data_IF_448923017896
#
_entry.id   IF_448923017896
#
_cell.length_a   1.000
_cell.length_b   1.000
_cell.length_c   1.000
_cell.angle_alpha   90.00
_cell.angle_beta   90.00
_cell.angle_gamma   90.00
#
_symmetry.space_group_name_H-M   'P 1'
#
loop_
_entity.id
_entity.type
_entity.pdbx_description
1 polymer ?
#
# COMPACT_ATOMS: atom_id res chain seq x y z
N UNK A 1 16.25 0.36 -30.95
CA UNK A 1 15.45 1.75 -31.86
C UNK A 1 13.54 1.76 -30.64
N UNK A 2 13.20 0.83 -30.50
CA UNK A 2 12.26 0.28 -29.42
C UNK A 2 12.43 1.64 -28.32
N UNK A 3 13.48 1.94 -27.75
CA UNK A 3 13.53 3.13 -26.34
C UNK A 3 13.09 4.39 -26.96
N UNK A 4 13.56 4.42 -27.84
CA UNK A 4 13.80 5.56 -28.64
C UNK A 4 12.32 6.13 -29.15
N UNK A 5 11.80 5.41 -29.86
CA UNK A 5 10.20 5.39 -30.14
C UNK A 5 9.28 5.29 -28.78
N UNK A 6 9.88 4.66 -27.66
CA UNK A 6 8.81 4.99 -26.19
C UNK A 6 9.41 6.44 -25.68
N UNK A 7 10.00 6.67 -25.75
CA UNK A 7 10.31 8.50 -25.61
C UNK A 7 9.54 9.44 -26.53
N UNK A 8 9.84 9.03 -28.02
CA UNK A 8 9.28 9.71 -28.92
C UNK A 8 7.50 9.45 -29.05
N UNK A 9 7.03 8.31 -28.76
CA UNK A 9 5.69 8.39 -28.40
C UNK A 9 5.24 8.64 -26.97
N UNK A 10 5.89 9.32 -25.62
CA UNK A 10 5.58 9.44 -24.99
C UNK A 10 5.70 11.18 -24.64
N UNK A 11 6.69 11.74 -25.50
CA UNK A 11 6.46 13.22 -25.83
C UNK A 11 5.37 13.85 -27.00
N UNK A 12 4.45 12.96 -27.31
CA UNK A 12 3.56 13.08 -28.75
C UNK A 12 2.39 12.57 -27.71
N UNK A 13 2.08 11.95 -27.50
CA UNK A 13 1.12 11.37 -26.42
C UNK A 13 0.51 10.38 -27.01
N UNK A 14 1.35 9.26 -27.55
CA UNK A 14 0.66 8.54 -28.40
C UNK A 14 0.55 7.22 -27.91
N UNK A 15 -0.74 6.98 -26.97
CA UNK A 15 -0.65 6.34 -26.06
C UNK A 15 -1.06 4.53 -26.89
N UNK A 16 -1.63 4.19 -27.93
CA UNK A 16 -1.73 3.77 -29.06
C UNK A 16 -0.32 2.85 -29.34
N UNK A 17 0.88 3.62 -29.86
CA UNK A 17 2.28 3.22 -29.72
C UNK A 17 2.66 2.78 -28.79
N UNK A 18 2.63 3.18 -27.65
CA UNK A 18 3.07 3.21 -25.85
C UNK A 18 2.09 1.98 -25.77
N UNK A 19 1.10 1.30 -25.67
CA UNK A 19 0.66 0.13 -25.55
C UNK A 19 0.90 -0.92 -26.34
N UNK A 20 1.15 -0.51 -27.48
CA UNK A 20 1.98 -1.56 -28.29
C UNK A 20 3.42 -1.84 -28.00
N UNK A 21 3.78 -0.64 -27.26
CA UNK A 21 5.47 -1.56 -26.86
C UNK A 21 5.56 -2.27 -26.09
N UNK A 22 4.57 -1.54 -24.64
CA UNK A 22 4.38 -2.54 -23.64
C UNK A 22 4.13 -3.82 -23.46
N UNK A 23 2.89 -4.25 -24.41
CA UNK A 23 2.20 -5.34 -24.07
C UNK A 23 2.36 -6.39 -25.30
N UNK A 24 3.09 -5.94 -26.62
CA UNK A 24 3.34 -6.23 -27.34
C UNK A 24 4.71 -6.37 -28.10
N UNK A 25 5.95 -5.70 -27.27
CA UNK A 25 7.26 -6.02 -27.53
C UNK A 25 8.22 -6.11 -25.92
N UNK A 26 7.55 -6.07 -24.64
CA UNK A 26 7.69 -6.26 -23.62
C UNK A 26 9.05 -5.38 -23.31
N UNK A 27 8.52 -3.78 -23.94
CA UNK A 27 9.88 -2.80 -23.79
C UNK A 27 9.23 -2.53 -22.30
N UNK A 28 10.97 -1.79 -21.28
CA UNK A 28 11.01 -1.53 -20.11
C UNK A 28 10.61 -0.20 -20.01
N UNK A 29 9.53 0.35 -18.78
CA UNK A 29 9.15 1.52 -18.73
C UNK A 29 10.13 2.60 -18.24
N UNK A 30 11.06 2.06 -17.32
CA UNK A 30 11.92 2.87 -16.61
C UNK A 30 12.81 3.15 -17.32
N UNK A 31 13.11 2.51 -18.36
CA UNK A 31 14.28 2.98 -19.16
C UNK A 31 14.79 4.76 -19.36
N UNK A 32 16.05 4.55 -19.65
CA UNK A 32 16.82 6.54 -19.32
C UNK A 32 17.13 6.67 -20.33
N UNK A 33 16.61 7.83 -20.95
CA UNK A 33 17.67 8.34 -21.96
C UNK A 33 19.12 8.96 -21.55
N UNK A 34 19.56 10.05 -22.75
CA UNK A 34 21.30 10.62 -22.63
C UNK A 34 20.83 11.92 -21.34
N UNK A 35 19.80 11.98 -21.15
CA UNK A 35 19.76 13.06 -20.07
C UNK A 35 18.77 12.68 -19.19
N UNK A 36 19.27 11.22 -18.23
CA UNK A 36 18.62 10.67 -17.74
C UNK A 36 16.89 10.91 -17.35
N UNK A 37 16.46 11.15 -18.31
CA UNK A 37 15.21 11.47 -18.31
C UNK A 37 14.31 9.61 -18.64
N UNK A 38 13.18 9.70 -17.75
CA UNK A 38 12.18 8.60 -17.53
C UNK A 38 10.97 8.76 -19.03
N UNK A 39 10.34 7.99 -19.33
CA UNK A 39 9.40 8.01 -20.43
C UNK A 39 7.77 8.73 -19.74
N UNK A 40 7.97 8.43 -18.24
CA UNK A 40 7.08 9.31 -17.31
C UNK A 40 7.18 10.28 -17.29
N UNK A 41 8.71 10.74 -17.40
CA UNK A 41 8.79 12.48 -16.93
C UNK A 41 8.01 13.09 -18.28
N UNK A 42 8.39 12.50 -19.56
CA UNK A 42 8.16 13.12 -20.95
C UNK A 42 6.81 13.63 -20.86
N UNK A 43 5.91 12.13 -20.58
CA UNK A 43 4.81 12.08 -20.11
C UNK A 43 3.88 12.93 -19.47
N UNK A 44 4.32 12.95 -18.34
CA UNK A 44 3.97 14.83 -17.09
C UNK A 44 4.29 15.92 -17.75
N UNK A 45 5.85 16.17 -18.63
CA UNK A 45 6.19 17.33 -18.81
C UNK A 45 5.25 17.32 -20.34
N UNK A 46 4.86 17.02 -20.79
CA UNK A 46 4.10 17.43 -22.26
C UNK A 46 2.53 17.11 -22.14
N UNK A 47 2.26 16.85 -20.78
CA UNK A 47 0.98 17.18 -20.91
C UNK A 47 0.11 15.95 -20.80
N UNK A 48 0.20 15.09 -21.01
CA UNK A 48 -0.36 13.49 -21.61
C UNK A 48 -1.00 12.46 -20.49
N UNK A 49 -1.87 13.43 -19.70
CA UNK A 49 -2.72 12.81 -18.50
C UNK A 49 -2.84 10.98 -18.80
N UNK A 50 -4.01 10.75 -19.46
CA UNK A 50 -4.38 9.58 -19.87
C UNK A 50 -2.97 8.14 -19.94
N UNK A 51 -1.84 8.97 -20.71
CA UNK A 51 -0.71 8.42 -21.00
C UNK A 51 0.24 8.09 -19.72
N UNK A 52 -0.24 9.62 -18.67
CA UNK A 52 0.73 9.19 -17.22
C UNK A 52 -0.22 8.44 -16.13
N UNK A 53 -1.58 8.01 -16.63
CA UNK A 53 -2.34 7.18 -15.82
C UNK A 53 -1.89 5.68 -16.46
N UNK A 54 -1.72 5.64 -17.94
CA UNK A 54 -1.42 3.98 -18.22
C UNK A 54 -0.28 4.05 -17.84
N UNK A 55 0.83 4.80 -17.81
CA UNK A 55 2.04 4.22 -17.33
C UNK A 55 2.47 3.81 -15.97
N UNK A 56 1.96 4.36 -15.38
CA UNK A 56 1.63 4.03 -13.76
C UNK A 56 0.99 2.85 -13.24
N UNK A 57 -0.32 2.83 -14.03
CA UNK A 57 -0.78 1.40 -14.09
C UNK A 57 0.23 0.16 -14.22
N UNK A 58 0.86 0.88 -15.10
CA UNK A 58 2.03 -0.80 -15.80
C UNK A 58 3.31 -0.50 -14.98
N UNK A 59 3.85 0.01 -14.19
CA UNK A 59 4.84 -0.25 -13.10
C UNK A 59 5.91 0.81 -13.53
N UNK A 60 5.75 2.42 -14.28
CA UNK A 60 6.43 3.06 -13.97
C UNK A 60 6.70 3.47 -12.46
N UNK A 61 8.21 3.75 -12.28
CA UNK A 61 8.69 4.06 -11.59
C UNK A 61 8.25 5.57 -11.44
N UNK A 62 7.74 5.99 -9.68
CA UNK A 62 7.20 7.19 -9.71
C UNK A 62 7.12 7.21 -7.96
N UNK A 63 8.30 7.60 -7.46
CA UNK A 63 8.67 7.23 -5.90
C UNK A 63 8.58 8.39 -4.85
N UNK A 64 8.15 8.49 -3.54
CA UNK A 64 8.67 9.80 -3.08
C UNK A 64 9.82 10.31 -2.75
N UNK A 65 10.38 11.10 -2.87
CA UNK A 65 11.40 11.64 -2.40
C UNK A 65 12.75 10.98 -3.31
N UNK A 66 11.92 10.31 -4.76
CA UNK A 66 13.18 10.33 -5.21
C UNK A 66 13.32 11.24 -6.31
N UNK A 67 14.64 11.24 -7.11
CA UNK A 67 14.80 12.42 -8.63
C UNK A 67 13.59 12.44 -9.33
N UNK A 68 13.08 11.24 -9.92
CA UNK A 68 12.39 10.89 -10.71
C UNK A 68 11.04 11.25 -10.70
N UNK A 69 10.83 10.83 -9.12
CA UNK A 69 9.11 11.26 -8.87
C UNK A 69 9.28 12.83 -9.03
N UNK A 70 10.23 13.55 -7.93
CA UNK A 70 9.79 14.93 -7.69
C UNK A 70 10.29 15.58 -9.04
N UNK A 71 10.99 15.22 -10.31
CA UNK A 71 11.04 15.60 -11.74
C UNK A 71 9.48 15.21 -12.40
N UNK A 72 8.97 14.25 -12.30
CA UNK A 72 7.57 14.16 -12.10
C UNK A 72 6.60 15.53 -12.20
N UNK A 73 6.91 15.36 -10.95
CA UNK A 73 5.60 16.31 -9.65
C UNK A 73 5.87 18.10 -10.63
N UNK A 74 7.31 18.17 -10.31
CA UNK A 74 7.59 19.98 -11.08
C UNK A 74 7.50 20.16 -12.21
N UNK A 75 7.81 18.83 -13.10
CA UNK A 75 7.99 19.37 -14.20
C UNK A 75 6.50 19.11 -14.77
N UNK A 76 5.14 18.52 -14.23
CA UNK A 76 4.28 17.69 -14.77
C UNK A 76 3.39 19.49 -15.43
N UNK A 77 2.80 19.43 -16.73
CA UNK A 77 2.44 20.46 -17.33
C UNK A 77 1.31 21.08 -16.39
N UNK A 78 0.35 19.96 -16.19
CA UNK A 78 -1.06 20.23 -15.15
C UNK A 78 -1.26 19.87 -13.80
N UNK A 79 -1.87 20.66 -12.97
CA UNK A 79 -2.46 20.51 -11.67
C UNK A 79 -3.18 19.09 -12.07
N UNK A 80 -4.02 18.20 -12.72
CA UNK A 80 -4.72 17.15 -12.87
C UNK A 80 -3.41 16.06 -12.88
N UNK A 81 -2.32 16.41 -13.45
CA UNK A 81 -1.37 15.03 -13.14
C UNK A 81 -0.55 15.57 -12.32
N UNK A 82 -0.34 16.61 -11.41
CA UNK A 82 -0.48 17.29 -10.36
C UNK A 82 -0.57 15.91 -9.34
N UNK A 83 -1.74 16.37 -9.41
CA UNK A 83 -3.17 15.52 -8.41
C UNK A 83 -3.52 14.22 -8.95
N UNK A 84 -2.87 13.80 -10.10
CA UNK A 84 -2.82 12.55 -10.45
C UNK A 84 -1.57 11.36 -9.76
N UNK A 85 0.24 12.31 -9.99
CA UNK A 85 0.96 12.04 -9.37
C UNK A 85 0.66 11.95 -7.63
N UNK A 86 0.23 12.78 -6.68
CA UNK A 86 0.01 12.54 -5.78
C UNK A 86 -1.22 11.55 -5.13
N UNK A 87 -1.70 11.52 -5.79
CA UNK A 87 -3.21 10.09 -5.36
C UNK A 87 -2.15 8.94 -5.77
N UNK A 88 -1.16 8.88 -6.86
CA UNK A 88 -0.54 7.77 -7.07
C UNK A 88 1.07 7.71 -5.60
N UNK A 89 0.73 8.17 -4.81
CA UNK A 89 1.74 8.39 -3.67
C UNK A 89 3.14 8.64 -4.10
N UNK A 90 3.18 10.11 -4.42
CA UNK A 90 4.29 10.63 -4.75
C UNK A 90 4.50 12.57 -4.07
N UNK A 91 5.02 11.87 -3.13
CA UNK A 91 5.84 13.45 -2.45
C UNK A 91 5.08 14.26 -1.79
N UNK A 92 5.92 14.62 -0.48
CA UNK A 92 6.15 15.47 0.52
C UNK A 92 6.71 17.35 -0.19
N UNK A 93 6.94 17.95 0.45
CA UNK A 93 7.24 19.56 -0.04
C UNK A 93 9.00 19.75 0.40
N UNK A 94 9.94 18.73 0.23
CA UNK A 94 11.13 19.18 0.30
C UNK A 94 12.37 19.06 -0.47
N UNK A 95 13.03 19.86 -0.88
CA UNK A 95 13.52 19.98 -1.95
C UNK A 95 15.13 19.06 -1.75
N UNK A 96 15.42 18.06 -2.13
CA UNK A 96 16.59 17.24 -2.13
C UNK A 96 17.47 17.47 -2.73
N UNK A 97 18.92 17.73 -2.42
CA UNK A 97 20.13 18.30 -3.39
C UNK A 97 20.37 17.67 -3.65
N UNK A 98 20.83 17.36 -4.96
CA UNK A 98 21.63 16.35 -5.68
C UNK A 98 23.04 16.02 -5.07
N UNK A 99 23.32 14.58 -4.81
CA UNK A 99 24.24 14.37 -4.97
C UNK A 99 25.53 13.53 -6.05
N UNK A 100 25.51 14.37 -6.51
CA UNK A 100 25.64 13.83 -8.33
C UNK A 100 26.83 12.67 -8.40
N UNK A 101 27.78 12.75 -7.54
CA UNK A 101 28.55 11.99 -7.10
C UNK A 101 27.93 10.52 -7.22
N UNK A 102 27.10 9.87 -6.57
CA UNK A 102 26.24 8.55 -6.63
C UNK A 102 25.84 8.38 -7.35
N UNK A 103 25.24 9.03 -8.24
CA UNK A 103 24.69 9.08 -9.66
C UNK A 103 25.50 8.61 -10.85
N UNK A 104 26.95 9.48 -10.86
CA UNK A 104 28.00 8.75 -11.52
C UNK A 104 28.46 7.40 -11.29
N UNK A 105 28.76 7.17 -9.82
CA UNK A 105 28.94 6.08 -9.36
C UNK A 105 28.21 4.81 -9.76
N UNK A 106 26.60 4.82 -9.69
CA UNK A 106 25.78 3.71 -10.12
C UNK A 106 25.99 3.69 -11.77
N UNK A 107 26.22 5.10 -13.05
CA UNK A 107 25.97 4.72 -13.80
C UNK A 107 27.23 4.17 -14.10
N UNK A 108 28.48 4.30 -13.57
CA UNK A 108 29.77 3.29 -13.33
C UNK A 108 30.11 1.83 -13.73
N UNK A 109 29.02 1.65 -12.34
CA UNK A 109 28.65 0.08 -12.05
C UNK A 109 27.89 -0.41 -13.27
N UNK A 110 26.95 0.34 -13.78
CA UNK A 110 25.74 -0.38 -14.58
C UNK A 110 26.59 -0.49 -16.21
N UNK A 111 27.14 0.44 -16.75
CA UNK A 111 27.57 0.41 -17.87
C UNK A 111 29.43 0.07 -17.83
N UNK A 112 29.69 -0.66 -16.91
CA UNK A 112 30.72 -1.68 -16.68
C UNK A 112 32.07 -0.16 -17.64
N UNK A 113 31.75 0.81 -17.40
CA UNK A 113 33.25 1.13 -18.32
C UNK A 113 34.41 1.40 -17.52
N UNK A 114 35.67 1.10 -17.86
CA UNK A 114 36.70 1.12 -17.02
C UNK A 114 37.14 0.07 -15.91
N UNK A 115 35.73 -1.06 -16.09
CA UNK A 115 35.96 -1.90 -15.14
C UNK A 115 37.17 -2.81 -15.31
N UNK A 116 37.79 -3.41 -14.18
CA UNK A 116 38.97 -3.79 -14.31
C UNK A 116 38.97 -5.31 -13.47
N UNK A 117 37.96 -5.65 -13.36
CA UNK A 117 37.59 -7.20 -12.65
C UNK A 117 36.39 -7.70 -13.28
N UNK A 118 35.98 -8.69 -13.61
CA UNK A 118 34.24 -9.25 -13.49
C UNK A 118 34.07 -10.59 -12.73
N UNK A 119 33.05 -10.36 -12.25
CA UNK A 119 32.53 -11.47 -11.22
C UNK A 119 31.88 -12.55 -11.99
N UNK A 120 31.89 -13.96 -12.23
CA UNK A 120 31.32 -15.26 -12.32
C UNK A 120 30.51 -15.65 -11.44
N UNK A 121 28.95 -15.33 -11.22
CA UNK A 121 28.49 -15.85 -10.02
C UNK A 121 26.95 -16.51 -10.76
N UNK A 122 27.30 -18.05 -10.32
CA UNK A 122 25.91 -18.91 -11.08
C UNK A 122 25.73 -18.94 -12.61
N UNK A 123 26.37 -18.16 -13.66
CA UNK A 123 25.99 -17.60 -14.89
C UNK A 123 25.40 -16.25 -15.17
N UNK A 124 25.59 -15.81 -14.27
CA UNK A 124 25.89 -14.07 -14.27
C UNK A 124 27.00 -13.71 -14.06
N UNK A 125 27.48 -12.15 -15.28
CA UNK A 125 28.73 -11.43 -14.97
C UNK A 125 28.51 -10.25 -14.62
N UNK A 126 29.18 -9.92 -13.54
CA UNK A 126 29.05 -8.43 -12.71
C UNK A 126 30.33 -8.19 -13.02
N UNK A 127 30.34 -6.58 -13.58
CA UNK A 127 31.74 -5.90 -13.71
C UNK A 127 31.48 -4.66 -13.04
N UNK A 128 32.89 -4.94 -12.71
CA UNK A 128 33.36 -3.87 -11.22
C UNK A 128 35.04 -3.04 -11.11
N UNK A 129 34.94 -2.44 -10.39
CA UNK A 129 36.32 -1.53 -10.40
C UNK A 129 37.12 -2.04 -8.82
N UNK A 130 38.66 -2.46 -8.89
CA UNK A 130 38.77 -3.07 -8.03
C UNK A 130 39.42 -1.87 -7.48
N UNK A 131 39.39 -0.85 -7.64
CA UNK A 131 39.80 1.06 -7.00
C UNK A 131 37.82 1.34 -5.68
N UNK A 132 37.37 0.87 -6.30
CA UNK A 132 36.09 1.19 -5.61
C UNK A 132 35.39 0.12 -4.57
N UNK A 133 36.20 -1.14 -5.04
CA UNK A 133 35.71 -2.54 -3.93
C UNK A 133 36.72 -2.39 -2.67
N UNK A 134 38.30 -2.28 -3.21
CA UNK A 134 39.28 -2.02 -2.14
C UNK A 134 39.16 -1.05 -1.25
N UNK A 135 38.30 0.46 -1.80
CA UNK A 135 38.79 1.25 -0.98
C UNK A 135 37.29 1.66 -0.07
N UNK A 136 36.08 0.43 0.07
CA UNK A 136 35.18 0.58 0.46
C UNK A 136 34.83 -1.01 1.27
N UNK A 137 36.18 -1.69 1.09
CA UNK A 137 35.89 -3.45 1.75
C UNK A 137 37.38 -3.67 1.57
N UNK A 138 37.56 -4.23 2.77
CA UNK A 138 39.21 -4.83 3.35
C UNK A 138 39.22 -6.31 2.83
N UNK A 139 38.09 -7.09 2.52
CA UNK A 139 37.74 -8.32 2.36
C UNK A 139 38.69 -7.97 0.87
N UNK A 140 37.83 -7.14 0.06
CA UNK A 140 38.39 -7.40 -1.83
C UNK A 140 39.78 -7.26 -1.37
N UNK A 141 40.62 -5.72 -0.98
CA UNK A 141 41.58 -5.82 -0.81
C UNK A 141 42.60 -6.91 -0.68
N UNK A 142 42.17 -7.29 0.04
CA UNK A 142 43.32 -8.89 0.77
C UNK A 142 43.24 -9.83 -0.70
N UNK A 143 42.11 -10.32 -0.84
CA UNK A 143 41.34 -10.92 -2.16
C UNK A 143 42.37 -10.72 -2.96
N UNK A 144 42.27 -9.46 -3.96
CA UNK A 144 43.09 -8.86 -4.33
C UNK A 144 44.69 -9.21 -4.90
N UNK A 145 45.21 -8.94 -3.34
CA UNK A 145 46.32 -9.13 -3.46
C UNK A 145 47.04 -10.53 -3.17
N UNK A 146 45.72 -11.09 -2.85
CA UNK A 146 46.25 -12.69 -2.70
C UNK A 146 45.67 -13.47 -3.65
N UNK A 147 44.33 -14.34 -3.42
CA UNK A 147 44.08 -15.37 -4.36
C UNK A 147 43.36 -14.71 -5.83
N UNK A 148 43.05 -13.52 -6.21
CA UNK A 148 42.90 -12.98 -7.11
C UNK A 148 43.88 -12.24 -7.36
N UNK A 149 45.38 -11.92 -7.17
CA UNK A 149 46.22 -11.36 -7.57
C UNK A 149 46.51 -11.57 -9.29
N UNK A 150 45.97 -10.68 -10.19
CA UNK A 150 46.49 -10.97 -11.51
C UNK A 150 45.26 -11.82 -12.35
N UNK A 151 43.94 -11.80 -11.47
CA UNK A 151 42.57 -12.06 -12.59
C UNK A 151 42.09 -11.31 -12.59
N UNK A 152 41.21 -11.04 -14.19
CA UNK A 152 40.67 -10.16 -14.21
C UNK A 152 39.24 -10.79 -14.18
N UNK A 153 38.88 -12.06 -14.40
CA UNK A 153 37.93 -13.42 -14.00
C UNK A 153 37.48 -13.74 -13.04
N UNK A 154 36.82 -13.38 -12.38
CA UNK A 154 37.01 -14.21 -10.61
C UNK A 154 35.81 -14.87 -10.55
N UNK A 155 35.73 -16.58 -10.70
CA UNK A 155 34.56 -17.52 -10.51
C UNK A 155 34.20 -17.42 -8.88
N UNK A 156 33.22 -17.38 -9.05
CA UNK A 156 31.99 -17.59 -7.99
C UNK A 156 31.38 -18.39 -7.89
N UNK A 157 31.77 -20.02 -7.51
CA UNK A 157 30.96 -21.25 -7.66
C UNK A 157 30.18 -22.05 -6.30
N UNK A 158 30.36 -20.98 -5.21
CA UNK A 158 29.85 -21.11 -3.75
C UNK A 158 28.25 -21.47 -3.78
N UNK A 159 27.70 -22.69 -3.13
CA UNK A 159 26.45 -22.30 -3.51
C UNK A 159 25.86 -21.57 -2.85
N UNK A 160 26.31 -20.69 -2.00
CA UNK A 160 25.58 -20.13 -0.84
C UNK A 160 25.52 -18.71 -1.28
N UNK A 161 26.35 -18.43 -2.66
CA UNK A 161 26.30 -17.12 -3.34
C UNK A 161 25.49 -16.88 -3.91
N UNK A 162 24.09 -15.78 -3.76
CA UNK A 162 23.23 -15.55 -4.61
C UNK A 162 23.42 -14.31 -5.57
N UNK A 163 23.64 -14.50 -6.99
CA UNK A 163 23.30 -12.98 -7.58
C UNK A 163 22.82 -12.25 -7.21
N UNK A 164 21.46 -12.21 -7.04
CA UNK A 164 20.57 -11.28 -7.07
C UNK A 164 21.33 -10.37 -5.44
N UNK A 165 21.36 -11.02 -4.44
CA UNK A 165 22.28 -10.29 -3.30
C UNK A 165 23.76 -9.83 -3.58
N UNK A 166 24.65 -10.65 -4.38
CA UNK A 166 25.90 -10.17 -4.57
C UNK A 166 25.44 -8.62 -5.68
N UNK A 167 25.06 -8.66 -6.69
CA UNK A 167 24.65 -7.79 -7.25
C UNK A 167 24.44 -6.11 -6.30
N UNK A 168 23.05 -6.95 -5.35
CA UNK A 168 22.75 -5.53 -4.33
C UNK A 168 23.96 -5.53 -3.79
N UNK A 169 25.04 -5.87 -3.32
CA UNK A 169 26.25 -5.35 -2.20
C UNK A 169 26.78 -5.00 -3.23
N UNK A 170 27.19 -5.25 -4.44
CA UNK A 170 28.02 -4.26 -5.81
C UNK A 170 27.24 -3.39 -5.56
N UNK A 171 26.05 -2.69 -5.75
CA UNK A 171 25.03 -1.62 -5.18
C UNK A 171 25.57 -0.41 -4.34
N UNK A 172 25.89 -1.03 -2.92
CA UNK A 172 25.84 -0.55 -2.36
C UNK A 172 27.56 -0.31 -1.94
N UNK A 173 28.21 -0.81 -2.70
CA UNK A 173 29.84 -0.42 -2.47
C UNK A 173 29.77 0.50 -3.50
N UNK A 174 28.80 1.18 -4.20
CA UNK A 174 28.92 2.41 -4.93
C UNK A 174 27.96 3.59 -4.83
N UNK A 175 27.10 3.02 -4.07
CA UNK A 175 26.03 3.81 -3.76
C UNK A 175 25.91 4.11 -2.28
N UNK A 176 26.03 3.18 -1.60
CA UNK A 176 25.78 3.39 0.10
C UNK A 176 24.28 3.00 -0.46
N UNK A 177 23.79 2.46 -0.88
CA UNK A 177 22.34 2.33 -0.90
C UNK A 177 22.27 0.85 -1.81
N UNK A 178 21.03 0.34 -1.18
CA UNK A 178 20.72 -1.15 -1.79
C UNK A 178 19.36 -1.08 -2.42
N UNK A 179 19.03 -1.82 -3.10
CA UNK A 179 17.40 -2.15 -3.57
C UNK A 179 17.34 -3.78 -3.93
N UNK A 180 16.84 -4.14 -2.92
CA UNK A 180 16.86 -5.76 -2.63
C UNK A 180 15.66 -6.14 -2.38
N UNK A 181 15.08 -7.00 -2.52
CA UNK A 181 13.50 -8.10 -2.27
C UNK A 181 13.80 -8.36 -0.47
N UNK A 182 13.35 -8.27 0.18
CA UNK A 182 12.98 -8.90 1.53
C UNK A 182 13.45 -10.58 1.27
N UNK A 183 13.28 -11.58 0.62
CA UNK A 183 13.67 -12.63 0.13
C UNK A 183 15.16 -13.33 0.19
N UNK A 184 15.88 -12.06 -0.43
CA UNK A 184 17.60 -12.16 -0.19
C UNK A 184 18.24 -11.47 0.71
N UNK A 185 17.49 -10.55 1.99
CA UNK A 185 18.27 -10.26 3.29
C UNK A 185 19.33 -10.97 3.77
N UNK A 186 18.52 -12.00 3.70
CA UNK A 186 19.70 -13.24 4.77
C UNK A 186 20.91 -13.46 4.04
N UNK A 187 20.82 -13.33 2.29
CA UNK A 187 21.90 -14.10 1.66
C UNK A 187 22.54 -12.71 1.78
N UNK A 188 22.37 -11.57 1.59
CA UNK A 188 23.03 -9.99 1.76
C UNK A 188 23.80 -9.93 2.99
N UNK A 189 23.19 -10.65 4.20
CA UNK A 189 23.49 -10.55 5.76
C UNK A 189 25.10 -11.25 5.35
N UNK A 190 24.87 -12.45 5.00
CA UNK A 190 25.95 -13.61 4.81
C UNK A 190 27.66 -12.52 3.90
N UNK A 191 26.78 -12.39 3.18
CA UNK A 191 27.83 -11.90 1.86
C UNK A 191 28.46 -10.58 2.86
N UNK A 192 27.68 -9.25 3.21
CA UNK A 192 28.26 -8.95 4.43
C UNK A 192 29.25 -9.22 5.13
N UNK A 193 28.61 -10.18 6.28
CA UNK A 193 29.74 -10.68 7.12
C UNK A 193 31.09 -10.91 6.15
N UNK A 194 31.07 -11.70 5.67
CA UNK A 194 31.84 -12.30 4.41
C UNK A 194 33.16 -11.00 4.01
N UNK A 195 32.65 -9.87 3.32
CA UNK A 195 33.12 -8.68 3.27
C UNK A 195 33.62 -7.63 4.10
N UNK A 196 32.82 -8.33 5.79
CA UNK A 196 33.64 -7.51 6.30
C UNK A 196 32.95 -6.08 7.08
N UNK A 197 31.75 -5.97 5.93
CA UNK A 197 30.62 -4.69 6.23
C UNK A 197 30.33 -4.44 7.42
N UNK A 198 30.93 -4.08 8.24
CA UNK A 198 30.20 -3.99 9.92
C UNK A 198 29.10 -2.98 9.26
N UNK A 199 29.25 -1.59 9.55
CA UNK A 199 28.14 -0.73 8.95
C UNK A 199 26.91 -1.36 8.15
N UNK A 200 27.18 -2.49 7.10
CA UNK A 200 25.60 -2.50 6.88
C UNK A 200 24.96 -3.85 7.20
N UNK A 201 26.35 -4.37 7.84
CA UNK A 201 25.46 -5.44 8.96
C UNK A 201 24.54 -5.23 9.84
N UNK A 202 24.95 -3.91 10.34
CA UNK A 202 24.06 -2.75 11.56
C UNK A 202 23.11 -2.70 10.45
N UNK A 203 22.58 -1.85 9.72
CA UNK A 203 22.07 -1.49 8.88
C UNK A 203 20.73 -2.30 8.22
N UNK A 204 21.34 -3.68 7.74
CA UNK A 204 20.62 -4.72 7.32
C UNK A 204 19.81 -5.18 8.59
N UNK A 205 20.50 -5.40 9.72
CA UNK A 205 19.99 -5.77 11.14
C UNK A 205 18.92 -4.54 11.63
N UNK A 206 19.42 -3.26 11.69
CA UNK A 206 18.09 -2.08 12.05
C UNK A 206 17.21 -2.13 11.19
N UNK A 207 17.28 -2.60 10.26
CA UNK A 207 15.95 -2.63 8.72
C UNK A 207 15.21 -3.92 9.06
N UNK A 208 15.99 -5.10 8.93
CA UNK A 208 14.98 -6.61 9.63
C UNK A 208 14.46 -5.97 10.88
N UNK A 209 14.90 -5.36 11.57
CA UNK A 209 14.94 -4.91 13.22
C UNK A 209 13.83 -4.18 13.30
N UNK A 210 13.51 -3.01 12.13
CA UNK A 210 12.21 -2.14 11.52
C UNK A 210 11.17 -3.52 11.23
N UNK A 211 11.65 -4.30 10.64
CA UNK A 211 10.38 -5.49 10.67
C UNK A 211 9.59 -5.89 11.81
N UNK A 212 10.50 -5.91 12.66
CA UNK A 212 10.23 -6.58 14.34
C UNK A 212 10.51 -5.55 15.23
N UNK A 213 10.82 -4.40 15.46
CA UNK A 213 10.92 -3.96 16.51
C UNK A 213 10.37 -2.60 16.85
N UNK A 214 9.26 -2.04 16.81
CA UNK A 214 8.40 -0.70 17.68
C UNK A 214 9.07 0.36 17.43
N UNK A 215 9.08 0.47 15.98
CA UNK A 215 8.71 1.74 15.44
C UNK A 215 7.64 2.04 15.05
N UNK A 216 7.00 3.38 15.08
CA UNK A 216 5.61 3.47 14.13
C UNK A 216 5.69 3.98 12.82
N UNK A 217 5.31 3.18 12.19
CA UNK A 217 5.13 3.19 10.72
C UNK A 217 5.31 4.08 10.01
N UNK A 218 5.44 5.37 10.70
CA UNK A 218 5.96 6.52 9.78
C UNK A 218 6.83 6.74 9.58
N UNK A 219 7.93 7.37 8.42
CA UNK A 219 9.07 7.31 7.99
C UNK A 219 9.64 8.45 9.14
N UNK A 220 10.87 8.20 9.74
CA UNK A 220 11.75 9.09 10.44
C UNK A 220 12.28 10.00 9.76
N UNK A 221 11.28 11.24 8.91
CA UNK A 221 11.95 12.08 8.12
C UNK A 221 12.62 13.25 9.16
N UNK A 222 12.79 13.21 10.46
CA UNK A 222 13.22 14.16 11.25
C UNK A 222 14.14 13.22 12.60
N UNK A 223 14.97 13.76 12.75
CA UNK A 223 16.50 13.37 13.63
C UNK A 223 15.78 13.92 14.97
N UNK A 224 14.58 13.99 15.25
CA UNK A 224 13.46 13.86 16.57
C UNK A 224 14.28 12.84 17.23
N UNK A 225 14.61 12.96 18.44
CA UNK A 225 14.32 11.77 19.66
C UNK A 225 13.04 11.47 19.57
N UNK A 226 12.01 10.58 19.40
CA UNK A 226 10.51 9.51 19.70
C UNK A 226 10.94 9.42 21.12
N UNK A 227 10.06 10.17 22.04
CA UNK A 227 9.90 10.05 23.45
C UNK A 227 8.29 9.10 23.53
N UNK A 228 8.61 7.71 23.22
CA UNK A 228 7.64 7.02 23.13
C UNK A 228 7.19 6.71 24.46
N UNK A 229 5.73 6.86 25.10
CA UNK A 229 5.41 6.82 26.71
C UNK A 229 4.76 5.67 26.79
N UNK A 230 4.13 5.14 25.62
CA UNK A 230 3.89 3.44 25.96
C UNK A 230 4.20 2.51 24.72
N UNK A 231 4.24 0.88 24.98
CA UNK A 231 4.47 0.03 24.36
C UNK A 231 3.21 -0.73 24.21
N UNK A 232 3.05 -1.08 23.43
CA UNK A 232 1.70 -2.29 22.86
C UNK A 232 2.45 -3.24 22.23
N UNK A 233 2.07 -4.41 22.47
CA UNK A 233 2.72 -5.73 22.67
C UNK A 233 1.66 -6.65 21.62
N UNK A 234 1.55 -7.02 20.34
CA UNK A 234 0.44 -7.95 19.63
C UNK A 234 1.45 -8.74 19.07
N UNK A 235 0.94 -10.37 19.31
CA UNK A 235 1.51 -11.21 18.59
C UNK A 235 3.23 -11.57 19.11
N UNK A 236 3.50 -10.68 20.24
CA UNK A 236 5.70 -10.95 20.46
C UNK A 236 5.97 -9.32 19.35
N UNK A 237 5.34 -8.69 18.75
CA UNK A 237 5.71 -7.25 18.25
C UNK A 237 5.39 -6.55 19.15
N UNK A 238 6.52 -5.78 19.53
CA UNK A 238 6.48 -4.76 20.28
C UNK A 238 6.11 -3.15 19.56
N UNK A 239 5.33 -2.42 20.11
CA UNK A 239 4.74 -1.28 19.16
C UNK A 239 4.91 0.39 20.12
N UNK A 240 5.90 0.60 19.83
CA UNK A 240 6.51 1.81 20.78
C UNK A 240 5.61 3.51 20.01
N UNK A 241 4.79 4.00 21.15
CA UNK A 241 3.85 4.69 20.52
C UNK A 241 3.57 5.86 21.65
N UNK A 242 2.60 6.47 21.31
CA UNK A 242 2.38 8.05 22.34
C UNK A 242 0.44 7.93 22.52
N UNK A 243 0.51 7.82 23.89
CA UNK A 243 -0.50 7.69 24.82
C UNK A 243 -1.23 9.05 23.91
N UNK A 244 -0.82 9.82 24.02
CA UNK A 244 -1.68 11.22 23.29
C UNK A 244 -2.41 11.07 22.53
N UNK A 245 -2.25 10.26 21.41
CA UNK A 245 -2.40 9.90 19.79
C UNK A 245 -4.01 8.74 20.18
N UNK A 246 -3.62 8.02 20.92
CA UNK A 246 -4.61 7.02 21.18
C UNK A 246 -5.88 7.31 22.04
N UNK A 247 -5.42 7.93 23.08
CA UNK A 247 -6.39 8.65 24.23
C UNK A 247 -7.41 9.52 23.19
N UNK A 248 -6.73 10.97 22.20
CA UNK A 248 -7.25 11.79 21.26
C UNK A 248 -8.47 11.23 20.43
N UNK A 249 -7.65 9.82 19.88
CA UNK A 249 -8.86 8.81 18.63
C UNK A 249 -9.79 8.14 19.44
N UNK A 250 -9.41 7.79 20.48
CA UNK A 250 -10.43 5.95 20.85
C UNK A 250 -10.77 6.47 22.50
N UNK A 251 -11.97 6.23 22.71
CA UNK A 251 -12.46 6.69 24.29
C UNK A 251 -12.20 5.36 24.85
N UNK A 252 -11.66 4.54 23.99
CA UNK A 252 -11.40 2.77 24.46
C UNK A 252 -10.28 2.90 25.03
N UNK A 253 -9.77 3.52 24.26
CA UNK A 253 -7.66 3.65 24.95
C UNK A 253 -7.90 4.86 26.09
N UNK A 254 -8.70 5.71 25.70
CA UNK A 254 -8.44 6.82 26.88
C UNK A 254 -9.07 6.04 27.95
N UNK A 255 -10.40 5.26 28.49
CA UNK A 255 -10.55 4.87 29.70
C UNK A 255 -9.40 3.82 30.09
N UNK A 256 -8.83 3.06 28.61
CA UNK A 256 -7.91 1.67 29.03
C UNK A 256 -6.82 2.56 30.16
N UNK A 257 -6.30 3.59 29.27
CA UNK A 257 -4.81 4.68 29.67
C UNK A 257 -5.07 5.11 30.85
N UNK A 258 -6.41 5.72 30.94
CA UNK A 258 -6.46 6.79 32.56
C UNK A 258 -6.65 5.58 33.76
N UNK A 259 -7.35 4.89 33.68
CA UNK A 259 -7.83 4.30 35.18
C UNK A 259 -6.44 3.16 35.98
N UNK A 260 -6.11 2.55 34.90
CA UNK A 260 -4.94 1.90 35.88
C UNK A 260 -3.66 1.45 34.81
N UNK A 261 -2.50 2.23 35.31
CA UNK A 261 -1.04 2.37 34.72
C UNK A 261 0.02 1.97 35.50
N UNK A 262 0.13 1.69 36.93
CA UNK A 262 1.33 1.85 37.82
C UNK A 262 1.38 0.21 38.31
N UNK A 263 1.03 -0.48 36.99
CA UNK A 263 1.41 -2.19 38.13
C UNK A 263 1.61 -3.31 36.54
N UNK A 264 2.15 -2.52 34.88
CA UNK A 264 2.42 -2.84 34.17
C UNK A 264 3.42 -3.37 33.91
N UNK A 265 3.97 -4.17 32.58
CA UNK A 265 5.19 -5.05 32.44
C UNK A 265 6.06 -4.01 31.80
N UNK A 266 7.18 -3.63 32.29
CA UNK A 266 8.09 -2.39 31.54
C UNK A 266 9.05 -2.41 30.65
N UNK A 267 9.28 -2.06 29.88
CA UNK A 267 10.23 -2.38 28.58
C UNK A 267 11.78 -2.04 29.13
N UNK A 268 13.12 -2.84 29.49
CA UNK A 268 13.73 -2.61 29.74
C UNK A 268 14.84 -1.42 28.60
N UNK A 269 14.25 -0.84 28.11
CA UNK A 269 14.51 0.10 27.02
C UNK A 269 15.70 1.58 27.88
N UNK A 270 15.92 2.64 27.68
CA UNK A 270 16.11 3.95 28.16
C UNK A 270 15.62 4.81 27.04
N UNK A 271 14.35 5.14 27.80
CA UNK A 271 13.47 5.68 28.55
C UNK A 271 13.30 4.29 28.94
N UNK A 272 12.69 3.50 30.12
CA UNK A 272 11.86 2.48 30.77
C UNK A 272 10.25 2.78 30.37
N UNK A 273 9.45 2.29 29.30
CA UNK A 273 8.72 2.21 28.75
C UNK A 273 7.42 1.35 29.07
N UNK A 274 5.99 1.47 29.82
CA UNK A 274 5.13 0.55 29.75
C UNK A 274 4.78 -0.05 28.90
N UNK A 275 4.83 -1.26 29.13
CA UNK A 275 4.06 -2.26 28.18
C UNK A 275 2.69 -2.75 28.29
N UNK A 276 1.71 -2.85 27.27
CA UNK A 276 0.91 -2.83 27.29
C UNK A 276 0.23 -4.01 26.42
N UNK A 277 -0.17 -5.71 26.88
CA UNK A 277 -0.83 -6.58 25.92
C UNK A 277 -1.74 -6.42 25.13
N UNK A 278 -2.09 -6.38 23.70
CA UNK A 278 -3.06 -6.40 23.10
C UNK A 278 -3.30 -8.27 22.21
N UNK A 279 -4.11 -8.61 22.54
CA UNK A 279 -4.53 -9.74 22.50
C UNK A 279 -6.01 -9.86 21.66
N UNK A 280 -6.09 -11.05 20.38
CA UNK A 280 -7.07 -11.48 19.74
C UNK A 280 -6.90 -10.40 18.39
N UNK A 281 -5.88 -9.75 18.30
CA UNK A 281 -5.45 -8.76 16.87
C UNK A 281 -3.76 -9.26 16.43
N UNK A 282 -3.85 -9.58 15.41
CA UNK A 282 -2.85 -9.81 14.38
C UNK A 282 -1.99 -8.74 14.44
N UNK A 283 -0.77 -8.79 13.61
CA UNK A 283 0.26 -7.58 13.78
C UNK A 283 -0.23 -6.51 13.16
N UNK A 284 -0.68 -7.12 11.72
CA UNK A 284 -0.58 -7.06 10.21
C UNK A 284 -1.84 -5.84 10.82
N UNK A 285 -2.92 -6.37 11.26
CA UNK A 285 -4.06 -5.87 11.61
C UNK A 285 -3.73 -3.95 12.48
N UNK A 286 -2.75 -4.66 13.47
CA UNK A 286 -2.82 -3.50 14.57
C UNK A 286 -1.43 -2.19 13.86
N UNK A 287 -0.90 -2.66 12.91
CA UNK A 287 0.22 -1.72 12.07
C UNK A 287 -1.09 -0.25 11.00
N UNK A 288 -2.46 -1.71 10.78
CA UNK A 288 -3.80 -0.68 10.09
C UNK A 288 -4.23 0.93 11.16
N UNK A 289 -4.57 0.23 12.44
CA UNK A 289 -4.73 0.64 13.55
C UNK A 289 -4.06 1.74 13.57
N UNK A 290 -2.33 1.57 13.92
CA UNK A 290 -1.39 2.79 13.72
C UNK A 290 -1.67 4.16 13.05
N UNK A 291 -1.49 3.40 11.64
CA UNK A 291 -1.15 4.09 10.45
C UNK A 291 -2.83 4.92 10.73
N UNK A 292 -3.78 4.72 10.71
CA UNK A 292 -4.88 5.57 11.34
C UNK A 292 -4.93 6.23 12.59
N UNK A 293 -4.35 6.15 13.74
CA UNK A 293 -4.32 6.52 14.96
C UNK A 293 -3.71 7.95 14.34
N UNK A 294 -2.28 7.66 14.05
CA UNK A 294 -1.04 8.82 13.38
C UNK A 294 -1.61 9.55 12.40
N UNK A 295 -1.63 8.67 11.30
CA UNK A 295 -2.10 9.84 9.51
C UNK A 295 -3.87 10.31 9.23
N UNK A 296 -4.52 9.99 10.11
CA UNK A 296 -5.79 9.57 9.94
C UNK A 296 -6.50 9.11 8.88
N UNK A 297 -5.52 8.20 7.90
CA UNK A 297 -5.54 7.68 7.22
C UNK A 297 -5.27 5.81 7.16
N UNK A 298 -5.45 5.06 6.15
CA UNK A 298 -5.06 3.83 6.26
C UNK A 298 -5.14 2.81 5.04
N UNK A 299 -4.28 1.72 4.66
CA UNK A 299 -4.54 1.37 3.46
C UNK A 299 -5.07 0.20 3.99
N UNK A 300 -6.45 -0.18 2.96
CA UNK A 300 -7.27 -0.68 3.38
C UNK A 300 -7.38 -2.10 1.50
N UNK A 301 -7.16 -3.17 1.84
CA UNK A 301 -7.45 -4.22 0.89
C UNK A 301 -8.80 -4.76 0.63
N UNK A 302 -9.22 -5.79 0.19
CA UNK A 302 -10.27 -6.69 0.28
C UNK A 302 -10.18 -7.69 1.63
N UNK A 303 -8.58 -8.15 1.51
CA UNK A 303 -8.64 -8.97 2.37
C UNK A 303 -8.68 -8.50 3.68
N UNK A 304 -8.44 -7.45 4.10
CA UNK A 304 -8.20 -6.96 5.34
C UNK A 304 -9.59 -5.78 6.03
N UNK A 305 -9.82 -5.40 4.71
CA UNK A 305 -11.10 -4.74 5.63
C UNK A 305 -12.11 -4.90 6.19
N UNK A 306 -12.51 -6.19 6.88
CA UNK A 306 -13.33 -6.49 7.47
C UNK A 306 -12.81 -7.12 9.06
N UNK A 307 -11.46 -7.01 8.81
CA UNK A 307 -10.58 -7.59 10.11
C UNK A 307 -10.48 -5.87 10.89
N UNK A 308 -10.16 -5.31 10.07
CA UNK A 308 -9.90 -3.69 10.25
C UNK A 308 -11.16 -2.94 10.94
N UNK A 309 -12.26 -3.49 10.27
CA UNK A 309 -13.73 -2.85 10.31
C UNK A 309 -14.20 -3.25 11.98
N UNK A 310 -13.72 -4.77 12.69
CA UNK A 310 -14.27 -5.30 13.46
C UNK A 310 -13.42 -4.58 14.51
N UNK A 311 -12.12 -4.40 14.19
CA UNK A 311 -10.69 -3.88 15.37
C UNK A 311 -11.09 -2.20 15.64
N UNK A 312 -11.86 -1.52 14.67
CA UNK A 312 -12.28 0.01 14.69
C UNK A 312 -13.69 -0.14 15.54
N UNK A 313 -14.33 -1.05 15.33
CA UNK A 313 -15.46 -1.12 16.30
C UNK A 313 -15.35 -1.32 17.64
N UNK A 314 -14.46 -2.56 18.17
CA UNK A 314 -14.13 -3.11 19.27
C UNK A 314 -13.17 -1.70 20.00
N UNK A 315 -12.56 -1.27 19.63
CA UNK A 315 -11.55 0.44 19.98
C UNK A 315 -11.83 1.88 20.13
N UNK A 316 -13.47 1.66 19.38
CA UNK A 316 -14.24 2.56 19.35
C UNK A 316 -13.42 3.99 18.68
N UNK A 317 -13.19 3.72 17.56
CA UNK A 317 -12.72 4.61 16.29
C UNK A 317 -13.84 4.66 15.43
N UNK A 318 -14.55 5.44 15.20
CA UNK A 318 -15.62 5.88 14.41
C UNK A 318 -15.00 6.37 13.41
N UNK A 319 -14.01 7.20 12.64
CA UNK A 319 -13.57 7.67 11.84
C UNK A 319 -12.86 6.46 11.46
N UNK A 320 -11.92 5.44 11.39
CA UNK A 320 -11.77 4.05 10.77
C UNK A 320 -13.06 3.03 10.51
N UNK A 321 -13.70 3.48 11.64
CA UNK A 321 -15.15 2.68 10.89
C UNK A 321 -15.59 2.88 9.62
N UNK A 322 -15.75 4.37 9.21
CA UNK A 322 -16.06 5.28 8.17
C UNK A 322 -15.58 5.13 7.00
N UNK A 323 -14.03 4.50 7.20
CA UNK A 323 -12.99 4.45 6.24
C UNK A 323 -13.34 2.97 5.67
N UNK A 324 -13.56 2.22 6.73
CA UNK A 324 -13.27 0.67 6.10
C UNK A 324 -14.67 0.66 4.92
N UNK A 325 -15.79 1.64 6.01
CA UNK A 325 -17.57 1.67 5.29
C UNK A 325 -17.47 1.92 3.50
N UNK A 326 -16.56 3.12 3.46
CA UNK A 326 -16.03 3.84 2.43
C UNK A 326 -15.42 2.79 1.18
N UNK A 327 -14.82 1.86 1.73
CA UNK A 327 -13.62 1.21 0.95
C UNK A 327 -14.60 -0.19 0.10
N UNK A 328 -15.62 -0.86 1.44
CA UNK A 328 -16.74 -1.76 1.10
C UNK A 328 -17.50 -1.24 0.21
N UNK A 329 -18.34 0.34 0.04
CA UNK A 329 -18.95 0.32 -0.96
C UNK A 329 -18.64 0.54 -2.34
N UNK A 330 -17.30 0.89 -2.64
CA UNK A 330 -16.65 0.37 -3.99
C UNK A 330 -16.43 -1.19 -4.50
N UNK A 331 -16.59 -1.58 -3.25
CA UNK A 331 -16.59 -3.13 -3.75
C UNK A 331 -18.18 -3.99 -4.05
N UNK A 332 -18.96 -3.36 -4.23
CA UNK A 332 -20.55 -3.56 -4.24
C UNK A 332 -20.80 -3.85 -5.31
N UNK A 333 -21.20 -5.42 -5.13
CA UNK A 333 -21.57 -5.96 -6.80
C UNK A 333 -22.93 -6.70 -6.43
N UNK A 334 -23.58 -7.38 -7.64
CA UNK A 334 -25.07 -8.24 -7.35
C UNK A 334 -24.15 -9.61 -6.26
N UNK A 335 -23.38 -10.19 -6.19
CA UNK A 335 -22.86 -11.31 -5.71
C UNK A 335 -23.20 -11.05 -3.85
N UNK A 336 -22.59 -9.41 -3.66
CA UNK A 336 -22.17 -9.20 -2.63
C UNK A 336 -22.84 -8.43 -1.78
N UNK A 337 -23.88 -7.49 -1.94
CA UNK A 337 -24.78 -6.65 -1.89
C UNK A 337 -25.60 -7.27 -0.69
N UNK A 338 -25.90 -8.10 -0.48
CA UNK A 338 -26.64 -8.15 0.65
C UNK A 338 -26.12 -8.95 1.89
N UNK A 339 -25.02 -9.30 1.76
CA UNK A 339 -23.85 -9.44 3.01
C UNK A 339 -23.36 -8.49 3.26
N UNK A 340 -23.05 -7.24 2.14
CA UNK A 340 -23.12 -5.80 2.83
C UNK A 340 -23.48 -5.10 3.32
N UNK A 341 -25.09 -4.73 2.97
CA UNK A 341 -26.11 -4.62 4.20
C UNK A 341 -26.33 -5.37 5.03
N UNK A 342 -26.42 -6.51 5.67
CA UNK A 342 -25.85 -6.83 6.85
C UNK A 342 -25.11 -6.41 7.53
N UNK A 343 -23.77 -6.31 6.67
CA UNK A 343 -22.22 -6.02 7.64
C UNK A 343 -22.95 -4.43 7.71
N UNK A 344 -23.62 -3.88 7.31
CA UNK A 344 -23.75 -2.56 7.16
C UNK A 344 -24.30 -2.19 8.54
N UNK A 345 -25.52 -2.66 9.20
CA UNK A 345 -26.42 -2.79 9.77
C UNK A 345 -25.46 -3.00 11.08
N UNK A 346 -25.15 -4.55 11.35
CA UNK A 346 -24.48 -4.73 12.43
C UNK A 346 -23.36 -3.96 12.78
N UNK A 347 -22.30 -3.09 11.79
CA UNK A 347 -21.51 -2.26 12.37
C UNK A 347 -22.05 -0.84 12.60
N UNK A 348 -23.36 -0.35 12.28
CA UNK A 348 -23.85 0.25 12.22
C UNK A 348 -23.33 1.96 11.22
N UNK A 349 -22.83 1.25 10.27
CA UNK A 349 -22.46 1.97 8.76
C UNK A 349 -23.83 2.52 8.24
N UNK A 350 -24.35 3.96 8.50
CA UNK A 350 -25.46 4.36 7.70
C UNK A 350 -25.42 4.46 6.54
N UNK A 351 -24.10 4.94 6.39
CA UNK A 351 -23.50 5.37 4.44
C UNK A 351 -23.31 4.24 3.86
N UNK A 352 -23.24 2.99 4.26
CA UNK A 352 -22.87 1.91 3.75
C UNK A 352 -24.38 1.22 3.33
N UNK A 353 -25.24 1.22 4.53
CA UNK A 353 -26.46 0.72 4.32
C UNK A 353 -27.36 1.60 3.66
N UNK A 354 -27.31 2.69 3.14
CA UNK A 354 -27.85 3.66 2.17
C UNK A 354 -27.38 3.15 0.57
N UNK A 355 -26.07 2.81 0.60
CA UNK A 355 -25.20 2.63 -0.28
C UNK A 355 -25.78 1.34 -1.11
N UNK A 356 -25.90 0.67 -0.11
CA UNK A 356 -26.53 -0.94 -0.09
C UNK A 356 -28.30 -0.81 -0.75
N UNK A 357 -28.69 -0.21 -0.15
CA UNK A 357 -29.93 0.05 -0.76
C UNK A 357 -30.43 0.61 -2.22
N UNK A 358 -29.49 2.10 -2.32
CA UNK A 358 -29.35 2.11 -3.54
C UNK A 358 -28.78 1.08 -4.85
N UNK A 359 -28.08 0.33 -4.69
CA UNK A 359 -27.51 -0.62 -4.78
C UNK A 359 -28.79 -1.79 -5.66
N UNK A 360 -29.09 -2.20 -4.20
CA UNK A 360 -30.62 -3.08 -4.33
C UNK A 360 -31.78 -2.76 -5.39
N UNK A 361 -32.32 -1.37 -5.15
CA UNK A 361 -32.91 -1.06 -5.44
C UNK A 361 -32.90 -0.72 -7.39
N UNK A 362 -31.47 -0.76 -7.47
CA UNK A 362 -31.13 -0.77 -8.98
C UNK A 362 -31.57 -2.30 -9.67
N UNK A 363 -31.42 -3.44 -9.24
CA UNK A 363 -30.99 -4.88 -9.33
C UNK A 363 -32.01 -5.45 -8.80
N UNK A 364 -33.22 -4.32 -8.27
CA UNK A 364 -34.85 -5.54 -7.32
C UNK A 364 -35.15 -6.71 -8.53
N UNK A 365 -35.50 -6.58 -9.68
CA UNK A 365 -36.18 -7.29 -10.42
C UNK A 365 -35.80 -8.94 -10.29
N UNK A 366 -33.83 -8.92 -10.61
CA UNK A 366 -33.31 -9.76 -10.12
C UNK A 366 -33.51 -10.47 -8.25
N UNK A 367 -33.15 -9.18 -7.85
CA UNK A 367 -33.07 -9.58 -6.40
C UNK A 367 -33.93 -10.05 -5.47
N UNK A 368 -35.86 -10.06 -5.82
CA UNK A 368 -36.84 -10.65 -5.68
C UNK A 368 -36.64 -12.58 -5.96
N UNK A 369 -35.72 -12.91 -7.17
CA UNK A 369 -35.83 -14.15 -7.21
C UNK A 369 -34.97 -15.11 -6.65
N UNK A 370 -33.82 -14.56 -5.50
CA UNK A 370 -33.07 -14.69 -4.38
C UNK A 370 -33.65 -15.47 -3.29
N UNK A 371 -33.40 -16.26 -2.82
CA UNK A 371 -34.34 -16.82 -1.59
C UNK A 371 -33.93 -15.97 -0.31
N UNK A 372 -31.83 -16.03 -0.28
CA UNK A 372 -31.52 -14.94 0.38
C UNK A 372 -31.74 -13.46 0.91
N UNK A 373 -32.61 -13.01 -0.15
CA UNK A 373 -33.20 -11.69 0.16
C UNK A 373 -34.72 -11.65 0.81
N UNK A 374 -35.29 -12.50 0.80
CA UNK A 374 -36.18 -12.98 1.08
C UNK A 374 -36.51 -13.02 2.53
N UNK A 375 -35.31 -13.96 2.95
CA UNK A 375 -35.14 -14.45 4.48
C UNK A 375 -34.33 -12.98 5.36
N UNK A 376 -33.26 -11.74 4.29
CA UNK A 376 -33.58 -10.72 4.94
C UNK A 376 -34.32 -9.81 5.24
N UNK A 377 -35.20 -9.83 4.06
CA UNK A 377 -36.51 -8.89 4.89
C UNK A 377 -37.39 -9.42 6.18
N UNK A 378 -37.21 -10.73 6.12
CA UNK A 378 -38.16 -11.60 7.06
C UNK A 378 -36.89 -10.94 8.43
N UNK A 379 -36.02 -11.06 8.65
CA UNK A 379 -34.98 -10.80 9.75
C UNK A 379 -35.37 -9.55 9.72
N UNK A 380 -35.42 -8.34 9.08
CA UNK A 380 -35.41 -7.04 9.06
C UNK A 380 -36.63 -6.73 9.95
N UNK A 381 -37.86 -7.32 9.56
CA UNK A 381 -38.94 -7.34 9.94
C UNK A 381 -40.00 -7.72 11.40
N UNK A 382 -38.31 -8.61 11.22
CA UNK A 382 -38.28 -9.44 12.79
C UNK A 382 -37.50 -8.52 14.05
N UNK A 383 -36.88 -7.56 13.71
CA UNK A 383 -36.21 -7.30 14.37
C UNK A 383 -37.14 -5.60 14.91
N UNK A 384 -37.59 -5.18 14.58
CA UNK A 384 -39.19 -4.46 14.67
C UNK A 384 -39.55 -4.39 15.68
N UNK A 385 -39.44 -4.14 17.16
CA UNK A 385 -40.09 -4.59 18.40
C UNK A 385 -41.43 -3.74 18.01
N UNK A 386 -42.54 -5.13 18.68
CA UNK A 386 -44.07 -4.86 18.85
C UNK A 386 -45.00 -4.45 17.38
N UNK A 387 -43.64 -5.39 16.11
CA UNK A 387 -44.23 -4.67 15.02
C UNK A 387 -45.70 -5.65 14.38
N UNK A 388 -46.73 -4.15 14.21
CA UNK A 388 -47.84 -5.24 12.99
C UNK A 388 -48.00 -5.66 11.89
N UNK A 389 -48.73 -6.26 11.21
CA UNK A 389 -48.64 -6.49 9.90
C UNK A 389 -48.29 -5.89 8.89
N UNK A 390 -48.88 -4.24 9.42
CA UNK A 390 -49.38 -3.13 8.40
C UNK A 390 -48.16 -2.01 8.34
N UNK A 391 -46.97 -2.74 9.60
CA UNK A 391 -45.82 -1.67 9.78
C UNK A 391 -45.15 -1.61 8.87
N UNK A 392 -44.08 -0.49 8.53
CA UNK A 392 -43.01 -0.30 7.48
C UNK A 392 -42.13 -1.50 7.93
N UNK A 393 -41.52 -1.96 7.50
CA UNK A 393 -40.00 -2.59 6.94
C UNK A 393 -38.58 -1.40 6.37
N UNK A 394 -38.15 -1.27 7.47
CA UNK A 394 -36.82 -0.80 7.49
C UNK A 394 -36.32 -0.72 5.86
N UNK A 395 -35.60 -1.54 5.62
CA UNK A 395 -35.14 -2.10 3.96
C UNK A 395 -36.21 -1.90 3.51
N UNK A 396 -37.30 -2.48 3.15
CA UNK A 396 -38.18 -2.30 2.32
C UNK A 396 -38.65 -0.81 2.18
N UNK A 397 -38.75 0.46 3.34
CA UNK A 397 -39.19 1.44 2.76
C UNK A 397 -37.68 2.11 2.29
N UNK A 398 -36.41 1.95 2.60
CA UNK A 398 -35.26 2.48 1.87
C UNK A 398 -35.35 1.93 0.15
N UNK A 399 -35.44 0.80 0.24
CA UNK A 399 -35.58 0.76 -1.46
C UNK A 399 -36.45 0.93 -2.16
N UNK A 400 -37.60 1.45 -1.55
CA UNK A 400 -38.79 2.13 -2.21
C UNK A 400 -38.83 3.37 -2.68
N UNK A 401 -37.85 3.80 -1.24
CA UNK A 401 -37.19 5.43 -1.40
C UNK A 401 -36.54 5.23 -2.48
N UNK A 402 -35.36 4.66 -2.90
CA UNK A 402 -34.48 4.62 -3.68
C UNK A 402 -35.04 4.87 -5.11
N UNK A 403 -36.48 3.50 -5.21
CA UNK A 403 -36.84 3.63 -6.56
C UNK A 403 -37.21 4.92 -7.18
N UNK A 404 -37.81 5.21 -6.11
CA UNK A 404 -38.75 6.73 -6.00
C UNK A 404 -37.96 8.27 -6.44
N UNK A 405 -36.74 8.19 -5.50
CA UNK A 405 -36.23 9.37 -5.67
C UNK A 405 -35.63 10.09 -7.10
N UNK A 406 -35.66 9.26 -7.87
CA UNK A 406 -34.74 10.29 -8.73
C UNK A 406 -35.86 9.82 -10.53
N UNK A 407 -37.26 9.74 -10.14
CA UNK A 407 -37.99 9.32 -11.36
C UNK A 407 -39.06 11.03 -11.99
N UNK A 408 -38.29 11.49 -12.82
CA UNK A 408 -38.73 12.32 -13.45
C UNK A 408 -39.51 12.52 -15.14
N UNK A 409 -39.51 11.33 -15.69
CA UNK A 409 -39.78 11.12 -17.04
C UNK A 409 -41.20 9.72 -17.40
N UNK A 410 -41.68 9.75 -17.73
CA UNK A 410 -42.64 8.99 -17.81
C UNK A 410 -42.28 7.74 -17.72
N UNK A 411 -41.73 7.42 -19.02
CA UNK A 411 -40.95 5.94 -18.95
C UNK A 411 -40.08 5.55 -17.73
N UNK A 412 -39.56 6.00 -17.00
CA UNK A 412 -38.93 6.38 -15.37
C UNK A 412 -39.87 5.75 -14.31
N UNK A 413 -40.88 6.39 -14.53
CA UNK A 413 -42.21 5.90 -13.56
C UNK A 413 -42.87 4.83 -14.13
N UNK A 414 -43.00 4.27 -15.31
CA UNK A 414 -43.54 2.75 -15.72
C UNK A 414 -42.16 2.25 -15.22
N UNK A 415 -41.05 2.48 -15.37
CA UNK A 415 -39.77 1.30 -14.56
C UNK A 415 -39.80 1.30 -13.61
N UNK A 416 -39.99 2.52 -12.58
CA UNK A 416 -40.24 2.54 -11.09
C UNK A 416 -41.58 1.53 -10.32
N UNK A 417 -42.64 1.73 -11.42
CA UNK A 417 -43.82 1.05 -10.98
C UNK A 417 -43.49 -0.83 -11.12
N UNK A 418 -42.80 -1.02 -12.04
CA UNK A 418 -42.61 -2.51 -12.51
C UNK A 418 -41.73 -2.89 -11.23
N UNK A 419 -40.56 -2.27 -11.28
CA UNK A 419 -39.71 -2.56 -10.06
C UNK A 419 -40.50 -2.65 -8.56
N UNK A 420 -41.66 -1.88 -8.12
CA UNK A 420 -42.34 -1.82 -6.97
C UNK A 420 -43.17 -3.22 -6.77
N UNK A 421 -44.09 -3.03 -8.19
CA UNK A 421 -44.98 -4.59 -8.71
C UNK A 421 -43.95 -5.73 -7.88
N UNK A 422 -42.46 -5.95 -8.13
CA UNK A 422 -42.11 -7.23 -7.86
C UNK A 422 -41.56 -7.19 -6.81
N UNK A 423 -41.00 -6.26 -6.17
CA UNK A 423 -41.12 -5.83 -4.56
C UNK A 423 -42.28 -6.43 -3.62
N UNK A 424 -43.46 -6.10 -4.37
CA UNK A 424 -44.78 -6.33 -3.35
C UNK A 424 -44.84 -7.56 -3.98
N UNK A 425 -45.06 -8.03 -4.68
CA UNK A 425 -45.43 -9.74 -5.44
C UNK A 425 -44.51 -10.64 -4.09
N UNK A 426 -43.00 -10.16 -3.97
CA UNK A 426 -41.82 -10.95 -3.09
C UNK A 426 -42.86 -10.55 -1.91
N UNK A 427 -43.35 -9.57 -1.33
CA UNK A 427 -43.87 -8.96 0.09
C UNK A 427 -45.13 -10.22 0.37
N UNK A 428 -45.75 -10.27 -0.90
CA UNK A 428 -47.26 -10.94 -0.53
C UNK A 428 -46.75 -12.63 -0.86
N UNK A 429 -45.61 -12.99 -1.05
CA UNK A 429 -45.55 -14.21 -0.96
C UNK A 429 -44.97 -15.02 -0.37
N UNK A 430 -43.83 -14.06 1.21
CA UNK A 430 -43.35 -14.34 1.90
C UNK A 430 -44.36 -13.95 3.18
N UNK A 431 -45.64 -13.62 2.71
CA UNK A 431 -46.80 -13.34 4.26
C UNK A 431 -46.50 -11.72 4.73
N UNK A 432 -45.81 -10.78 3.66
CA UNK A 432 -45.68 -9.31 4.43
C UNK A 432 -46.26 -8.32 3.57
N UNK A 433 -47.41 -8.07 4.85
CA UNK A 433 -48.45 -6.86 3.65
C UNK A 433 -47.64 -5.47 4.40
N UNK A 434 -46.74 -4.49 3.94
CA UNK A 434 -46.27 -4.11 4.76
C UNK A 434 -46.20 -2.75 3.68
#
# INVERSE_FOLDING_TARGET
>A
MDAYDLFTSCRKGDISRVRYLVEQRDVDLNVRDKWDSTPLYYSCLCGHEELVQYLLANGAKCEANTFDGERCMYGSLSDSIRRLLKEYKCITAQAMQRDYYDHFLLTLLEQGQYSDVKFLVHGETFQAHRCVLSARSEYFTAMFETKWKGKNLIPLKHPLINPAAFGAILQYFYTGRMDIDVSHVEDCKRLAKQCKMGDLIDELESKCKQVGFGELPFDRTDNFPSYPDICFRVEGYDFLCHKAFFCGRSDYFKALLQDHFSEGEMLQSQPSTPVLTIHNISHEIFIRLLYYVYSDDTELSPENVFDVLCVADMYLLPGLKRLCGKTLAKMLCEDNVLHMWKTAKLFRLSRLEDQCTEYMAKIIERLVEQPEFADMIKEDAGAVEDRHETDSIPLVDDIRFHITSNVQTFSAIEEANVKLDALDQLLSTIGLEC
#
